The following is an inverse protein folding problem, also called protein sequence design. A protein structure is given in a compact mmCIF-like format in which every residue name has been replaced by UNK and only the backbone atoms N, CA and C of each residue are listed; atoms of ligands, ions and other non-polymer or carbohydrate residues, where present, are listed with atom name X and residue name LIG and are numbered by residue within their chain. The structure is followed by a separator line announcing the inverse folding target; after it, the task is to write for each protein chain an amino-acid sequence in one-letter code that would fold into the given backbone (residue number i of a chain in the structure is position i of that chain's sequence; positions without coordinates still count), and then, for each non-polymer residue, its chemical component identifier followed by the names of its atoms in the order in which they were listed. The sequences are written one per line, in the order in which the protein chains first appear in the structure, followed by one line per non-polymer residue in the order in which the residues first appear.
data_IF_343835133026
#
_entry.id   IF_343835133026
#
_cell.length_a   1.000
_cell.length_b   1.000
_cell.length_c   1.000
_cell.angle_alpha   90.00
_cell.angle_beta   90.00
_cell.angle_gamma   90.00
#
_symmetry.space_group_name_H-M   'P 1'
#
loop_
_entity.id
_entity.type
_entity.pdbx_description
1 polymer ?
#
# COMPACT_ATOMS: atom_id res chain seq x y z
N UNK A 1 1.45 -35.01 -5.85
CA UNK A 1 2.04 -33.45 -6.15
C UNK A 1 2.22 -32.76 -4.78
N UNK A 2 3.32 -32.03 -4.96
CA UNK A 2 3.48 -31.45 -3.23
C UNK A 2 2.71 -30.53 -2.90
N UNK A 3 2.12 -31.09 -1.65
CA UNK A 3 0.84 -29.53 -1.06
C UNK A 3 1.45 -28.23 -1.07
N UNK A 4 2.90 -28.12 -0.89
CA UNK A 4 3.27 -27.13 -0.79
C UNK A 4 3.48 -26.11 -2.31
N UNK A 5 3.09 -26.59 -3.43
CA UNK A 5 3.00 -26.21 -4.53
C UNK A 5 1.28 -25.51 -4.74
N UNK A 6 0.73 -26.95 -4.33
CA UNK A 6 -0.42 -26.35 -4.62
C UNK A 6 -1.14 -25.51 -3.55
N UNK A 7 -0.46 -25.05 -2.42
CA UNK A 7 -0.78 -24.05 -1.59
C UNK A 7 -0.45 -22.25 -2.13
N UNK A 8 0.93 -22.85 -2.82
CA UNK A 8 1.47 -21.12 -2.75
C UNK A 8 0.82 -21.13 -4.79
N UNK A 9 0.47 -22.28 -5.69
CA UNK A 9 0.03 -22.17 -6.77
C UNK A 9 -1.33 -22.19 -7.04
N UNK A 10 -2.34 -22.80 -6.25
CA UNK A 10 -3.71 -23.33 -6.23
C UNK A 10 -4.31 -21.84 -6.35
N UNK A 11 -4.29 -20.47 -5.82
CA UNK A 11 -5.14 -19.24 -6.11
C UNK A 11 -4.86 -18.73 -7.83
N UNK A 12 -3.79 -19.40 -8.39
CA UNK A 12 -3.28 -18.85 -9.89
C UNK A 12 -4.00 -19.68 -10.52
N UNK A 13 -4.32 -20.82 -10.36
CA UNK A 13 -5.53 -21.88 -11.13
C UNK A 13 -6.75 -21.47 -11.51
N UNK A 14 -7.15 -20.89 -10.93
CA UNK A 14 -8.50 -19.85 -10.96
C UNK A 14 -8.55 -18.63 -11.49
N UNK A 15 -7.71 -18.07 -12.15
CA UNK A 15 -7.77 -16.54 -12.24
C UNK A 15 -7.17 -16.74 -13.86
N UNK A 16 -7.52 -15.44 -14.39
CA UNK A 16 -7.47 -15.35 -16.10
C UNK A 16 -6.11 -14.87 -16.47
N UNK A 17 -5.23 -15.70 -17.60
CA UNK A 17 -4.06 -15.31 -17.89
C UNK A 17 -3.69 -13.27 -17.94
N UNK A 18 -4.98 -12.67 -18.17
CA UNK A 18 -4.49 -11.34 -18.52
C UNK A 18 -4.48 -10.84 -16.75
N UNK A 19 -5.01 -11.35 -15.76
CA UNK A 19 -5.01 -10.96 -14.07
C UNK A 19 -3.20 -10.92 -13.96
N UNK A 20 -2.88 -12.47 -14.26
CA UNK A 20 -1.48 -13.13 -13.66
C UNK A 20 -0.76 -11.76 -14.36
N UNK A 21 -0.73 -11.44 -15.94
CA UNK A 21 0.30 -10.43 -16.31
C UNK A 21 0.05 -9.37 -15.99
N UNK A 22 -1.15 -8.44 -15.70
CA UNK A 22 -1.16 -7.70 -14.97
C UNK A 22 -0.09 -7.51 -13.43
N UNK A 23 -0.40 -8.59 -12.58
CA UNK A 23 -0.21 -8.59 -11.28
C UNK A 23 1.47 -8.91 -11.96
N UNK A 24 2.48 -9.49 -12.51
CA UNK A 24 3.35 -9.43 -12.84
C UNK A 24 4.18 -7.71 -13.14
N UNK A 25 3.48 -7.39 -14.24
CA UNK A 25 3.78 -5.92 -14.60
C UNK A 25 3.50 -5.14 -13.39
N UNK A 26 2.32 -5.65 -12.47
CA UNK A 26 2.16 -4.09 -10.97
C UNK A 26 3.39 -4.44 -10.40
N UNK A 27 3.78 -5.82 -10.30
CA UNK A 27 4.63 -6.09 -9.18
C UNK A 27 6.58 -5.66 -9.86
N UNK A 28 6.49 -5.75 -11.19
CA UNK A 28 8.32 -5.41 -11.50
C UNK A 28 7.84 -3.77 -11.70
N UNK A 29 7.01 -3.07 -11.93
CA UNK A 29 6.87 -1.70 -11.77
C UNK A 29 7.05 -1.10 -10.13
N UNK A 30 6.36 -1.81 -8.80
CA UNK A 30 7.01 -1.77 -7.63
C UNK A 30 8.27 -2.20 -7.24
N UNK A 31 8.61 -2.77 -8.09
CA UNK A 31 10.28 -3.26 -7.56
C UNK A 31 11.02 -1.83 -8.42
N UNK A 32 10.84 -1.52 -9.35
CA UNK A 32 11.32 -0.42 -10.01
C UNK A 32 10.78 0.48 -9.32
N UNK A 33 9.94 1.14 -8.55
CA UNK A 33 9.50 2.53 -7.94
C UNK A 33 10.30 2.61 -6.54
N UNK A 34 10.80 1.06 -6.07
CA UNK A 34 11.76 1.10 -4.55
C UNK A 34 12.94 1.20 -5.06
N UNK A 35 13.33 0.83 -6.17
CA UNK A 35 14.91 1.01 -7.03
C UNK A 35 15.38 2.67 -7.36
N UNK A 36 14.25 2.94 -7.72
CA UNK A 36 14.32 4.74 -8.28
C UNK A 36 14.55 5.72 -6.89
N UNK A 37 13.80 4.62 -5.57
CA UNK A 37 13.43 5.24 -4.84
C UNK A 37 14.98 5.65 -4.01
N UNK A 38 15.64 4.59 -3.97
CA UNK A 38 17.25 4.64 -2.96
C UNK A 38 17.91 5.27 -4.22
N UNK A 39 17.42 5.64 -5.51
CA UNK A 39 18.41 6.58 -6.33
C UNK A 39 17.70 7.73 -6.19
N UNK A 40 17.11 8.61 -5.32
CA UNK A 40 16.35 9.71 -5.26
C UNK A 40 15.59 10.53 -6.52
N UNK A 41 15.29 9.51 -7.30
CA UNK A 41 14.65 9.89 -8.62
C UNK A 41 13.29 9.93 -8.81
N UNK A 42 12.75 11.02 -9.60
CA UNK A 42 11.47 11.71 -9.67
C UNK A 42 10.81 10.25 -10.09
N UNK A 43 11.83 9.47 -10.85
CA UNK A 43 10.04 8.06 -11.75
C UNK A 43 10.26 7.16 -10.92
N UNK A 44 10.41 7.49 -9.09
CA UNK A 44 9.53 6.60 -8.14
C UNK A 44 8.28 6.70 -8.51
N UNK A 45 7.46 8.02 -9.01
CA UNK A 45 6.01 8.26 -8.56
C UNK A 45 5.35 7.79 -9.62
N UNK A 46 5.82 8.05 -11.00
CA UNK A 46 4.89 7.50 -12.29
C UNK A 46 5.22 5.68 -12.04
N UNK A 47 6.18 5.21 -11.25
CA UNK A 47 6.35 3.72 -11.66
C UNK A 47 5.47 3.17 -10.60
N UNK A 48 5.72 3.75 -9.45
CA UNK A 48 4.57 3.59 -7.95
C UNK A 48 2.80 3.61 -8.49
N UNK A 49 3.00 4.81 -9.14
CA UNK A 49 1.17 5.26 -9.54
C UNK A 49 0.74 3.86 -10.96
N UNK A 50 1.27 3.68 -11.68
CA UNK A 50 1.57 2.29 -12.35
C UNK A 50 1.14 1.01 -12.12
N UNK A 51 2.06 0.94 -10.67
CA UNK A 51 1.75 -0.27 -10.06
C UNK A 51 0.61 -0.07 -8.89
N UNK A 52 0.18 0.79 -8.13
CA UNK A 52 -0.10 0.55 -7.52
C UNK A 52 -2.29 0.80 -8.38
N UNK A 53 -2.23 1.56 -9.35
CA UNK A 53 -3.02 1.68 -10.32
C UNK A 53 -3.57 0.22 -10.73
N UNK A 54 -2.69 -0.73 -11.28
CA UNK A 54 -2.94 -2.11 -11.86
C UNK A 54 -3.36 -2.87 -10.38
N UNK A 55 -2.71 -2.51 -9.22
CA UNK A 55 -2.96 -3.63 -7.90
C UNK A 55 -4.41 -3.35 -7.15
N UNK A 56 -5.12 -1.84 -7.67
CA UNK A 56 -6.39 -1.65 -7.51
C UNK A 56 -7.30 -2.33 -7.83
N UNK A 57 -7.02 -2.28 -9.31
CA UNK A 57 -7.95 -3.06 -10.22
C UNK A 57 -7.81 -4.60 -9.81
N UNK A 58 -6.58 -5.44 -10.32
CA UNK A 58 -6.73 -6.59 -9.45
C UNK A 58 -7.34 -7.20 -7.74
N UNK A 59 -7.30 -6.26 -7.07
CA UNK A 59 -7.79 -6.20 -5.79
C UNK A 59 -9.53 -6.14 -5.50
N UNK A 60 -10.12 -4.94 -6.87
CA UNK A 60 -11.07 -5.18 -6.78
C UNK A 60 -12.00 -6.23 -7.83
N UNK A 61 -11.19 -7.23 -8.55
CA UNK A 61 -11.81 -8.50 -9.29
C UNK A 61 -11.99 -9.39 -8.17
N UNK A 62 -11.09 -9.81 -7.14
CA UNK A 62 -10.74 -10.25 -5.84
C UNK A 62 -11.39 -10.26 -5.05
N UNK A 63 -12.08 -9.30 -4.67
CA UNK A 63 -13.34 -8.84 -3.79
C UNK A 63 -12.09 -8.10 -2.45
N UNK A 64 -11.19 -8.34 -2.31
CA UNK A 64 -10.34 -7.82 -1.48
C UNK A 64 -10.78 -6.37 -1.00
N UNK A 65 -11.10 -5.77 -0.69
CA UNK A 65 -11.60 -4.49 -0.51
C UNK A 65 -10.49 -3.77 0.39
N UNK A 66 -10.40 -4.78 1.74
CA UNK A 66 -9.49 -3.81 2.58
C UNK A 66 -8.25 -3.45 1.99
N UNK A 67 -7.27 -4.58 1.35
CA UNK A 67 -6.02 -4.17 0.53
C UNK A 67 -6.23 -3.13 -0.49
N UNK A 68 -7.23 -3.46 -0.87
CA UNK A 68 -7.65 -2.38 -1.95
C UNK A 68 -7.78 -1.13 -1.86
N UNK A 69 -7.83 -0.65 -0.77
CA UNK A 69 -8.46 0.73 0.17
C UNK A 69 -7.32 1.20 0.13
N UNK A 70 -6.46 0.48 0.94
CA UNK A 70 -4.94 0.40 1.06
C UNK A 70 -4.21 0.77 -0.38
N UNK A 71 -4.32 0.25 -1.47
CA UNK A 71 -3.50 0.61 -2.19
C UNK A 71 -4.26 1.70 -3.32
N UNK A 72 -5.24 2.26 -3.08
CA UNK A 72 -6.30 3.33 -3.94
C UNK A 72 -5.56 4.64 -3.02
N UNK A 73 -5.29 4.39 -1.80
CA UNK A 73 -4.94 5.78 -0.90
C UNK A 73 -3.11 5.89 -1.46
N UNK A 74 -2.67 4.64 -1.86
CA UNK A 74 -0.86 4.58 -2.29
C UNK A 74 -0.88 5.23 -3.29
N UNK A 75 -1.91 4.96 -4.35
CA UNK A 75 -1.80 5.98 -5.66
C UNK A 75 -2.11 7.42 -5.39
N UNK A 76 -3.26 7.82 -4.76
CA UNK A 76 -3.45 9.54 -4.19
C UNK A 76 -2.34 9.92 -3.71
N UNK A 77 -1.40 8.96 -3.05
CA UNK A 77 -0.44 10.03 -2.38
C UNK A 77 0.91 9.54 -3.39
N UNK A 78 1.04 8.74 -4.32
CA UNK A 78 2.29 8.53 -5.41
C UNK A 78 1.93 9.87 -5.97
N UNK A 79 0.51 10.33 -6.26
CA UNK A 79 0.81 11.44 -7.06
C UNK A 79 0.63 12.88 -6.60
N UNK A 80 0.08 13.02 -4.94
CA UNK A 80 0.51 13.63 -4.14
C UNK A 80 2.36 14.18 -4.42
N UNK A 81 2.59 13.15 -3.66
CA UNK A 81 4.28 13.16 -3.93
C UNK A 81 5.28 13.27 -4.97
N UNK A 82 4.39 13.06 -6.24
CA UNK A 82 4.87 13.38 -7.88
C UNK A 82 4.83 14.57 -7.86
N UNK A 83 3.79 15.38 -7.55
CA UNK A 83 3.32 17.24 -7.47
C UNK A 83 4.28 17.68 -6.89
N UNK A 84 4.46 17.20 -5.88
CA UNK A 84 5.36 17.70 -4.39
C UNK A 84 6.78 17.64 -4.94
N UNK A 85 7.73 17.03 -5.36
CA UNK A 85 8.67 16.59 -6.28
C UNK A 85 9.28 17.39 -7.22
N UNK A 86 8.08 17.36 -8.39
CA UNK A 86 7.92 17.86 -9.65
C UNK A 86 8.31 19.69 -9.16
N UNK A 87 7.70 20.02 -8.26
CA UNK A 87 8.05 21.35 -7.56
C UNK A 87 9.59 21.80 -7.11
N UNK A 88 10.58 20.91 -6.87
CA UNK A 88 11.19 20.67 -5.99
C UNK A 88 12.46 21.39 -7.31
N UNK A 89 12.14 20.75 -9.16
CA UNK A 89 13.05 20.97 -9.85
C UNK A 89 12.82 22.55 -9.97
N UNK A 90 11.37 23.26 -9.90
CA UNK A 90 11.44 24.68 -10.35
C UNK A 90 11.66 25.89 -9.82
N UNK A 91 11.44 25.85 -8.54
CA UNK A 91 11.62 26.52 -7.19
C UNK A 91 12.84 26.15 -6.06
N UNK A 92 13.98 26.65 -6.74
CA UNK A 92 15.13 26.58 -5.21
C UNK A 92 14.37 26.96 -3.78
N UNK A 93 13.53 26.31 -3.23
CA UNK A 93 12.71 26.25 -2.22
C UNK A 93 12.93 25.50 -1.34
N UNK A 94 13.67 25.24 0.26
CA UNK A 94 14.09 24.89 1.62
C UNK A 94 12.87 23.52 1.92
N UNK A 95 11.43 24.08 1.21
CA UNK A 95 10.85 23.23 1.90
C UNK A 95 10.42 21.66 2.45
N UNK A 96 11.47 20.98 1.48
CA UNK A 96 11.89 19.24 1.49
C UNK A 96 13.35 19.21 2.93
N UNK A 97 13.49 20.12 3.55
CA UNK A 97 14.70 19.53 4.53
C UNK A 97 14.09 18.55 5.27
N UNK A 98 14.58 17.38 4.91
CA UNK A 98 14.81 16.27 6.01
C UNK A 98 14.62 16.74 7.80
N UNK A 99 13.55 16.84 8.38
CA UNK A 99 13.67 17.11 9.45
C UNK A 99 13.47 15.72 10.36
N UNK A 100 14.06 15.93 11.62
CA UNK A 100 13.69 15.03 13.02
C UNK A 100 13.05 14.97 13.54
N UNK A 101 11.72 14.04 13.30
CA UNK A 101 10.31 13.85 14.27
C UNK A 101 10.95 14.69 15.89
N UNK A 102 10.25 15.45 15.93
CA UNK A 102 10.33 15.94 17.24
C UNK A 102 9.43 15.40 18.55
N UNK A 103 9.86 15.34 19.68
CA UNK A 103 8.81 14.46 20.86
C UNK A 103 7.99 14.78 20.60
N UNK A 104 6.94 16.11 20.02
CA UNK A 104 5.69 16.29 19.97
C UNK A 104 5.10 15.61 19.33
N UNK A 105 5.60 15.29 17.59
CA UNK A 105 4.95 14.33 16.91
C UNK A 105 4.95 12.77 17.05
N UNK A 106 5.78 12.50 18.30
CA UNK A 106 6.12 10.86 18.74
C UNK A 106 5.00 10.78 19.93
N UNK A 107 4.21 12.17 20.45
CA UNK A 107 3.45 12.37 21.31
C UNK A 107 2.08 11.80 20.37
N UNK A 108 2.00 12.79 19.29
CA UNK A 108 0.76 12.53 18.15
C UNK A 108 0.57 11.84 17.34
N UNK A 109 1.73 10.81 17.23
CA UNK A 109 2.04 9.34 16.61
C UNK A 109 1.21 8.44 17.55
N UNK A 110 2.10 8.01 18.93
CA UNK A 110 1.22 7.56 20.54
C UNK A 110 -0.67 7.71 20.26
N UNK A 111 -0.59 8.80 20.62
CA UNK A 111 -2.15 9.21 20.53
C UNK A 111 -3.21 8.87 19.50
N UNK A 112 -2.97 8.87 17.87
CA UNK A 112 -3.17 8.10 17.01
C UNK A 112 -2.83 6.24 16.99
N UNK A 113 -1.83 5.97 17.70
CA UNK A 113 -1.83 4.58 17.90
C UNK A 113 -2.55 4.38 19.22
N UNK A 114 -3.09 4.45 19.92
CA UNK A 114 -3.72 4.55 20.90
C UNK A 114 -5.34 4.46 20.64
N UNK A 115 -5.78 5.40 20.21
CA UNK A 115 -6.66 5.82 19.52
C UNK A 115 -7.65 4.64 18.23
N UNK A 116 -6.80 4.57 17.16
CA UNK A 116 -6.95 3.40 16.29
C UNK A 116 -7.61 1.98 16.76
N UNK A 117 -6.18 1.71 17.62
CA UNK A 117 -6.61 0.55 18.94
C UNK A 117 -7.56 0.57 19.16
N UNK A 118 -8.32 1.48 20.15
CA UNK A 118 -9.54 1.51 20.97
C UNK A 118 -10.44 1.56 19.70
N UNK A 119 -10.45 2.02 18.73
CA UNK A 119 -11.86 2.41 18.07
C UNK A 119 -12.04 0.68 17.37
N UNK A 120 -10.66 0.34 17.05
CA UNK A 120 -10.71 -1.24 16.48
C UNK A 120 -11.46 -2.07 17.52
N UNK A 121 -11.44 -2.00 18.65
CA UNK A 121 -11.79 -3.18 19.63
C UNK A 121 -13.20 -2.41 19.87
N UNK A 122 -12.96 -1.30 19.98
CA UNK A 122 -14.89 -0.97 20.44
C UNK A 122 -15.97 -1.63 19.08
N UNK A 123 -15.39 -1.65 17.92
CA UNK A 123 -16.03 -2.43 16.67
C UNK A 123 -16.23 -3.79 16.82
N UNK A 124 -14.97 -4.59 16.70
CA UNK A 124 -15.12 -5.66 16.83
C UNK A 124 -15.58 -6.39 18.02
N UNK A 125 -16.11 -5.72 19.05
CA UNK A 125 -16.77 -5.88 20.58
C UNK A 125 -18.26 -5.62 20.30
N UNK A 126 -18.87 -4.42 19.23
CA UNK A 126 -19.98 -4.42 19.12
C UNK A 126 -20.53 -5.39 18.03
N UNK A 127 -19.49 -6.08 17.18
CA UNK A 127 -19.80 -7.02 15.99
C UNK A 127 -19.78 -8.73 16.43
N UNK A 128 -19.48 -8.51 18.18
CA UNK A 128 -19.02 -9.97 18.60
C UNK A 128 -18.33 -10.50 17.71
N UNK A 129 -16.96 -10.10 17.05
CA UNK A 129 -16.09 -10.66 16.15
C UNK A 129 -14.60 -11.10 17.30
N UNK A 130 -14.64 -11.08 18.67
CA UNK A 130 -13.86 -10.72 19.12
C UNK A 130 -14.13 -12.92 19.81
N UNK A 131 -14.62 -13.33 19.08
CA UNK A 131 -15.25 -15.21 19.83
C UNK A 131 -13.89 -15.75 19.29
N UNK A 132 -13.01 -15.10 17.93
CA UNK A 132 -11.90 -16.44 17.53
C UNK A 132 -10.68 -15.26 17.41
N UNK A 133 -9.03 -15.62 17.80
CA UNK A 133 -8.26 -15.01 17.65
C UNK A 133 -7.56 -14.85 16.59
N UNK A 134 -8.44 -15.92 15.26
CA UNK A 134 -8.29 -15.95 14.33
C UNK A 134 -9.19 -15.32 13.07
N UNK A 135 -9.41 -14.94 12.03
CA UNK A 135 -10.23 -14.37 11.72
C UNK A 135 -11.17 -15.50 10.52
N UNK A 136 -10.87 -16.82 10.33
CA UNK A 136 -11.45 -17.82 9.81
C UNK A 136 -13.02 -18.00 10.07
N UNK A 137 -13.85 -18.09 9.39
CA UNK A 137 -14.77 -18.77 9.46
C UNK A 137 -14.91 -19.66 8.35
#
# INVERSE_FOLDING_TARGET
MNEVFDFIFGPYKTYSNLNIILEIIAATFGILSVVYSKKNSILVYPTGIISTAIYVYLLYQWHLYGDLIINAYYFYMSIYGWVLWSRKDATDNEALKITRMNVSDYQKSVLIFIFSVIFVSIVYIYFDKFTEWWAYV
#
